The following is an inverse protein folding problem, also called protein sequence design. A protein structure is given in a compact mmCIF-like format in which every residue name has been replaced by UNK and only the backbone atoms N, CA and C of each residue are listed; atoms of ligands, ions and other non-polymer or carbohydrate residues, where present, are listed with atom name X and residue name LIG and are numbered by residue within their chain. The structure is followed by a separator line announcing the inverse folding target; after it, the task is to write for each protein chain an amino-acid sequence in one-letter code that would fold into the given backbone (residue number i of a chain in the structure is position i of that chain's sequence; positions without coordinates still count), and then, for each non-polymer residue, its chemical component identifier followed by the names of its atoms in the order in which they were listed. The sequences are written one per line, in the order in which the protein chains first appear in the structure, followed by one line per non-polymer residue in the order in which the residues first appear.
data_IF_281938610269
#
_entry.id   IF_281938610269
#
_cell.length_a   1.000
_cell.length_b   1.000
_cell.length_c   1.000
_cell.angle_alpha   90.00
_cell.angle_beta   90.00
_cell.angle_gamma   90.00
#
_symmetry.space_group_name_H-M   'P 1'
#
loop_
_entity.id
_entity.type
_entity.pdbx_description
1 polymer ?
#
# COMPACT_ATOMS: atom_id res chain seq x y z
N UNK A 1 -12.43 -21.44 53.61
CA UNK A 1 -13.22 -21.17 52.53
C UNK A 1 -13.35 -19.75 52.30
N UNK A 2 -12.23 -18.96 51.48
CA UNK A 2 -12.33 -17.60 51.45
C UNK A 2 -12.22 -17.46 49.68
N UNK A 3 -13.32 -16.69 49.05
CA UNK A 3 -12.92 -16.35 47.94
C UNK A 3 -12.74 -14.99 47.54
N UNK A 4 -11.90 -15.29 46.78
CA UNK A 4 -10.81 -13.32 46.37
C UNK A 4 -12.65 -12.74 46.02
N UNK A 5 -12.02 -11.40 46.36
CA UNK A 5 -13.27 -10.54 45.73
C UNK A 5 -13.05 -10.24 44.16
N UNK A 6 -14.05 -10.18 43.46
CA UNK A 6 -14.50 -9.67 41.94
C UNK A 6 -13.45 -8.32 42.10
N UNK A 7 -12.81 -8.07 40.81
CA UNK A 7 -12.43 -7.07 40.17
C UNK A 7 -13.41 -6.17 39.71
N UNK A 8 -13.20 -4.57 39.81
CA UNK A 8 -14.49 -3.94 39.43
C UNK A 8 -14.73 -3.74 37.76
N UNK A 9 -14.94 -4.00 36.95
CA UNK A 9 -15.54 -4.01 35.37
C UNK A 9 -15.50 -3.14 34.85
N UNK A 10 -14.27 -2.31 34.43
CA UNK A 10 -14.11 -0.74 33.75
C UNK A 10 -14.96 -1.16 32.77
N UNK A 11 -16.72 -0.44 32.59
CA UNK A 11 -17.61 -0.22 31.58
C UNK A 11 -17.10 0.46 30.62
N UNK A 12 -16.66 0.33 29.83
CA UNK A 12 -16.24 1.08 28.57
C UNK A 12 -17.06 2.12 27.85
N UNK A 13 -16.88 3.48 28.19
CA UNK A 13 -18.03 4.47 28.07
C UNK A 13 -18.51 4.27 26.30
N UNK A 14 -19.64 4.65 26.04
CA UNK A 14 -20.74 4.30 24.85
C UNK A 14 -19.87 5.41 23.98
N UNK A 15 -19.61 4.98 23.00
CA UNK A 15 -19.19 6.28 21.80
C UNK A 15 -20.54 7.26 21.30
N UNK A 16 -20.30 8.21 21.85
CA UNK A 16 -21.51 9.03 21.89
C UNK A 16 -21.01 9.58 20.42
N UNK A 17 -21.37 9.98 19.40
CA UNK A 17 -21.13 11.10 18.33
C UNK A 17 -20.91 12.21 18.71
N UNK A 18 -19.85 12.71 19.24
CA UNK A 18 -20.00 14.06 19.41
C UNK A 18 -20.20 15.12 18.32
N UNK A 19 -21.37 15.58 18.51
CA UNK A 19 -21.08 17.29 17.48
C UNK A 19 -19.92 18.09 17.37
N UNK A 20 -19.73 18.68 16.36
CA UNK A 20 -18.48 19.46 16.55
C UNK A 20 -19.35 21.04 17.59
N UNK A 21 -18.25 21.46 18.68
CA UNK A 21 -18.70 21.88 19.59
C UNK A 21 -18.45 23.70 18.66
N UNK A 22 -18.73 24.72 18.86
CA UNK A 22 -18.58 25.89 18.46
C UNK A 22 -16.96 26.84 17.73
N UNK A 23 -16.44 26.27 19.30
CA UNK A 23 -14.74 26.10 18.75
C UNK A 23 -14.06 25.13 17.62
N UNK A 24 -14.61 24.26 17.23
CA UNK A 24 -13.90 23.05 16.74
C UNK A 24 -15.01 23.63 15.19
N UNK A 25 -16.08 24.05 14.89
CA UNK A 25 -16.76 24.65 13.93
C UNK A 25 -16.07 25.93 13.14
N UNK A 26 -15.91 27.23 14.16
CA UNK A 26 -14.91 28.24 13.69
C UNK A 26 -13.12 27.48 13.27
N UNK A 27 -12.84 26.50 13.59
CA UNK A 27 -11.58 25.92 13.17
C UNK A 27 -11.58 25.27 11.88
N UNK A 28 -12.90 24.98 11.52
CA UNK A 28 -13.22 24.01 11.11
C UNK A 28 -13.53 25.19 8.91
N UNK A 29 -14.52 26.16 9.81
CA UNK A 29 -14.49 26.98 8.67
C UNK A 29 -12.88 27.68 8.33
N UNK A 30 -12.10 28.15 8.91
CA UNK A 30 -10.81 28.90 8.80
C UNK A 30 -10.05 27.77 7.53
N UNK A 31 -10.18 26.73 8.31
CA UNK A 31 -9.50 25.35 6.95
C UNK A 31 -10.08 25.35 5.93
N UNK A 32 -11.44 25.52 5.63
CA UNK A 32 -12.06 25.19 4.67
C UNK A 32 -12.12 26.58 3.56
N UNK A 33 -11.46 27.82 4.44
CA UNK A 33 -11.29 28.59 3.14
C UNK A 33 -10.17 28.50 2.73
N UNK A 34 -9.52 27.85 2.92
CA UNK A 34 -8.00 27.76 2.68
C UNK A 34 -7.89 26.61 1.56
N UNK A 35 -8.92 25.82 1.44
CA UNK A 35 -8.68 25.00 -0.10
C UNK A 35 -9.00 24.77 -1.46
N UNK A 36 -8.59 24.86 -2.01
CA UNK A 36 -8.92 25.16 -3.55
C UNK A 36 -9.73 24.27 -4.21
N UNK A 37 -11.25 24.32 -3.92
CA UNK A 37 -12.15 23.77 -4.48
C UNK A 37 -12.23 22.66 -6.17
N UNK A 38 -12.09 21.75 -6.07
CA UNK A 38 -11.27 20.74 -7.43
C UNK A 38 -12.29 20.70 -8.57
N UNK A 39 -14.14 21.31 -8.51
CA UNK A 39 -15.02 21.50 -9.45
C UNK A 39 -15.97 22.45 -9.59
N UNK A 40 -15.60 23.02 -10.12
CA UNK A 40 -16.09 24.26 -10.79
C UNK A 40 -17.54 23.83 -12.32
N UNK A 41 -18.04 23.30 -11.78
CA UNK A 41 -19.56 22.46 -12.57
C UNK A 41 -20.93 22.59 -11.94
N UNK A 42 -22.34 23.35 -11.82
CA UNK A 42 -22.72 23.10 -11.10
C UNK A 42 -23.45 21.40 -11.74
N UNK A 43 -23.61 20.78 -10.38
CA UNK A 43 -24.07 19.46 -10.72
C UNK A 43 -25.64 19.41 -10.18
N UNK A 44 -26.22 19.17 -11.61
CA UNK A 44 -27.88 19.39 -11.83
C UNK A 44 -28.51 18.43 -10.52
N UNK A 45 -29.66 19.59 -10.17
CA UNK A 45 -29.94 19.27 -9.13
C UNK A 45 -31.49 17.81 -9.51
N UNK A 46 -30.89 16.90 -9.52
CA UNK A 46 -32.17 15.94 -8.85
C UNK A 46 -33.35 15.99 -8.13
N UNK A 47 -34.13 16.72 -8.69
CA UNK A 47 -35.36 16.86 -7.62
C UNK A 47 -36.48 16.05 -8.13
N UNK A 48 -36.99 14.82 -7.57
CA UNK A 48 -38.23 14.09 -7.86
C UNK A 48 -39.18 15.25 -7.83
N UNK A 49 -40.30 14.94 -8.66
CA UNK A 49 -41.58 15.41 -8.23
C UNK A 49 -42.41 14.68 -9.62
N UNK A 50 -43.30 13.75 -9.59
CA UNK A 50 -44.65 13.70 -9.35
C UNK A 50 -45.31 13.85 -11.43
N UNK A 51 -45.56 12.56 -11.78
CA UNK A 51 -46.50 12.66 -12.92
C UNK A 51 -48.31 13.14 -12.48
N UNK A 52 -48.94 13.25 -13.45
CA UNK A 52 -49.01 12.10 -14.79
C UNK A 52 -49.58 12.76 -16.14
N UNK A 53 -49.27 11.79 -17.45
CA UNK A 53 -49.42 12.02 -18.25
C UNK A 53 -50.85 12.84 -19.03
N UNK A 54 -51.53 12.88 -20.41
CA UNK A 54 -51.22 11.99 -21.59
C UNK A 54 -50.91 13.25 -22.65
N UNK A 55 -50.48 13.07 -23.89
CA UNK A 55 -51.03 13.08 -25.25
C UNK A 55 -50.24 12.68 -26.62
N UNK A 56 -50.46 11.68 -27.10
CA UNK A 56 -49.89 11.42 -28.31
C UNK A 56 -50.92 11.68 -29.22
N UNK A 57 -50.59 12.03 -30.90
CA UNK A 57 -50.11 11.21 -31.62
C UNK A 57 -49.29 11.60 -33.10
N UNK A 58 -49.20 10.78 -33.71
CA UNK A 58 -48.72 10.64 -34.95
C UNK A 58 -47.87 11.08 -36.47
N UNK A 59 -46.84 11.09 -36.67
CA UNK A 59 -46.74 10.64 -38.31
C UNK A 59 -45.48 10.27 -38.71
N UNK A 60 -45.04 9.56 -39.64
CA UNK A 60 -44.51 9.20 -40.25
C UNK A 60 -43.16 10.03 -41.23
N UNK A 61 -41.94 10.61 -41.20
CA UNK A 61 -41.40 9.56 -42.89
C UNK A 61 -39.82 9.17 -42.31
N UNK A 62 -39.67 8.56 -43.68
CA UNK A 62 -38.25 8.01 -43.91
C UNK A 62 -37.47 8.83 -44.75
N UNK A 63 -36.31 8.81 -44.30
CA UNK A 63 -35.02 9.08 -45.13
C UNK A 63 -33.97 8.52 -45.28
N UNK A 64 -33.03 7.69 -46.06
CA UNK A 64 -31.56 7.31 -45.05
C UNK A 64 -30.72 8.56 -46.17
N UNK A 65 -29.79 8.55 -45.18
CA UNK A 65 -28.34 9.53 -45.94
C UNK A 65 -27.31 8.33 -46.36
N UNK A 66 -26.43 8.67 -47.46
CA UNK A 66 -26.02 7.71 -48.10
C UNK A 66 -24.41 7.42 -47.54
N UNK A 67 -24.06 6.35 -48.34
CA UNK A 67 -22.76 5.92 -47.80
C UNK A 67 -21.29 6.91 -47.73
N UNK A 68 -20.41 6.73 -46.82
CA UNK A 68 -19.41 7.46 -46.82
C UNK A 68 -18.54 6.25 -47.31
N UNK A 69 -17.44 6.43 -48.18
CA UNK A 69 -15.94 5.74 -48.12
C UNK A 69 -15.20 6.09 -46.99
N UNK A 70 -14.27 4.56 -46.26
CA UNK A 70 -13.33 5.34 -45.46
C UNK A 70 -12.22 5.82 -45.50
N UNK A 71 -11.76 6.41 -44.63
CA UNK A 71 -10.05 6.97 -45.04
C UNK A 71 -9.12 5.89 -44.67
N UNK A 72 -8.12 5.57 -45.68
CA UNK A 72 -6.89 5.03 -45.64
C UNK A 72 -6.80 5.14 -44.38
N UNK A 73 -5.97 3.40 -43.75
CA UNK A 73 -5.28 3.48 -42.75
C UNK A 73 -3.89 3.37 -43.12
N UNK A 74 -3.13 4.41 -42.39
CA UNK A 74 -1.63 4.27 -42.30
C UNK A 74 -0.96 3.19 -41.54
N UNK A 75 -0.69 2.04 -41.96
CA UNK A 75 0.75 1.28 -40.92
C UNK A 75 0.66 1.89 -40.27
N UNK A 76 0.73 1.66 -38.34
CA UNK A 76 1.65 1.96 -37.47
C UNK A 76 2.71 0.86 -37.19
N UNK A 77 3.96 1.89 -37.27
CA UNK A 77 5.01 1.49 -36.82
C UNK A 77 5.21 0.48 -35.89
N UNK A 78 5.72 -1.11 -36.01
CA UNK A 78 5.81 -1.79 -34.68
C UNK A 78 6.94 -1.04 -33.41
N UNK A 79 5.99 -0.61 -32.03
CA UNK A 79 7.03 -0.33 -31.51
C UNK A 79 7.98 -1.43 -30.92
N UNK A 80 9.03 -1.61 -30.01
CA UNK A 80 9.97 -2.19 -29.54
C UNK A 80 9.45 -2.58 -28.53
N UNK A 81 9.50 -4.23 -28.23
CA UNK A 81 8.82 -4.88 -27.35
C UNK A 81 10.11 -4.92 -26.30
N UNK A 82 9.56 -4.30 -24.78
CA UNK A 82 10.46 -3.85 -23.88
C UNK A 82 10.48 -5.39 -23.48
N UNK A 83 11.88 -5.69 -23.12
CA UNK A 83 11.94 -7.48 -22.39
C UNK A 83 11.64 -7.35 -21.47
N UNK A 84 11.22 -8.81 -21.37
CA UNK A 84 9.87 -9.29 -20.44
C UNK A 84 10.49 -8.96 -19.21
N UNK A 85 9.37 -8.69 -17.82
CA UNK A 85 9.53 -8.17 -16.69
C UNK A 85 9.88 -9.21 -16.08
N UNK A 86 10.97 -9.38 -14.81
CA UNK A 86 11.67 -10.63 -14.17
C UNK A 86 10.65 -11.03 -13.27
N UNK A 87 9.93 -11.76 -13.58
CA UNK A 87 9.16 -12.64 -12.66
C UNK A 87 9.26 -11.98 -10.50
N UNK A 88 7.93 -12.24 -10.18
CA UNK A 88 8.12 -11.32 -8.87
C UNK A 88 8.85 -12.28 -8.19
N UNK A 89 9.26 -11.48 -6.82
CA UNK A 89 10.14 -12.32 -5.98
C UNK A 89 9.16 -12.69 -4.96
N UNK A 90 9.47 -14.21 -5.06
CA UNK A 90 8.88 -15.04 -4.15
C UNK A 90 8.57 -15.44 -3.13
N UNK A 91 7.14 -15.22 -2.45
CA UNK A 91 7.10 -15.11 -0.81
C UNK A 91 7.48 -16.46 0.01
N UNK A 92 8.40 -16.06 0.90
CA UNK A 92 8.91 -17.41 1.57
C UNK A 92 7.47 -18.33 1.95
N UNK A 93 8.36 -19.40 2.08
CA UNK A 93 6.79 -20.34 2.10
C UNK A 93 6.56 -20.12 3.38
N UNK A 94 5.19 -20.56 3.90
CA UNK A 94 4.59 -20.33 5.34
C UNK A 94 5.41 -21.03 6.32
N UNK A 95 5.99 -22.58 6.13
CA UNK A 95 7.10 -23.32 7.07
C UNK A 95 8.12 -22.78 7.56
N UNK A 96 8.81 -21.90 6.24
CA UNK A 96 9.68 -20.97 6.45
C UNK A 96 9.77 -20.40 7.35
N UNK A 97 8.79 -18.99 7.29
CA UNK A 97 8.28 -18.56 8.29
C UNK A 97 7.87 -18.91 9.67
N UNK A 98 7.40 -20.00 9.63
CA UNK A 98 6.69 -20.41 11.01
C UNK A 98 8.16 -21.41 11.78
N UNK A 99 9.13 -21.14 11.20
CA UNK A 99 10.44 -22.29 11.64
C UNK A 99 11.08 -20.61 12.39
N UNK A 100 11.14 -19.60 11.73
CA UNK A 100 11.86 -18.19 11.65
C UNK A 100 11.17 -17.74 13.22
N UNK A 101 10.06 -17.84 13.19
CA UNK A 101 9.00 -17.30 14.04
C UNK A 101 8.94 -18.08 15.36
N UNK A 102 9.82 -19.35 15.22
CA UNK A 102 9.18 -20.30 16.53
C UNK A 102 10.92 -20.09 17.07
N UNK A 103 11.80 -20.29 16.42
CA UNK A 103 13.21 -19.58 16.31
C UNK A 103 13.90 -21.12 16.32
N UNK A 104 13.41 -21.68 14.98
CA UNK A 104 13.72 -23.38 15.26
C UNK A 104 14.70 -23.07 13.54
N UNK A 105 14.70 -21.99 12.82
CA UNK A 105 15.18 -21.54 11.97
C UNK A 105 16.11 -20.14 12.60
N UNK A 106 17.08 -20.34 12.51
CA UNK A 106 18.27 -18.76 12.91
C UNK A 106 18.19 -17.59 12.11
N UNK A 107 18.13 -16.49 12.43
CA UNK A 107 17.94 -15.50 11.98
C UNK A 107 19.61 -14.68 12.09
N UNK A 108 20.38 -14.82 10.99
CA UNK A 108 21.41 -14.76 11.71
C UNK A 108 21.85 -12.99 11.20
N UNK A 109 21.42 -12.18 11.31
CA UNK A 109 22.10 -11.12 10.95
C UNK A 109 20.80 -9.80 10.84
N UNK A 110 20.59 -8.92 11.49
CA UNK A 110 19.65 -7.89 11.46
C UNK A 110 20.12 -6.48 10.85
N UNK A 111 18.95 -5.66 10.36
CA UNK A 111 19.22 -4.43 9.97
C UNK A 111 18.09 -3.82 10.59
N UNK A 112 18.64 -2.67 11.15
CA UNK A 112 17.74 -1.31 11.56
C UNK A 112 17.67 0.09 10.68
N UNK A 113 16.35 0.60 10.35
CA UNK A 113 16.44 1.23 9.05
C UNK A 113 15.40 2.50 9.76
N UNK A 114 14.93 1.90 11.35
CA UNK A 114 13.66 3.46 11.60
C UNK A 114 14.56 4.48 11.97
N UNK A 115 13.33 5.45 11.56
CA UNK A 115 14.08 6.72 11.53
C UNK A 115 15.21 7.12 10.39
N UNK A 116 15.80 6.27 9.50
CA UNK A 116 16.15 6.83 8.43
C UNK A 116 15.73 7.68 7.10
N UNK A 117 15.91 8.45 7.10
CA UNK A 117 15.70 8.89 5.56
C UNK A 117 15.91 7.75 4.62
N UNK A 118 14.94 7.79 3.21
CA UNK A 118 14.70 6.72 2.49
C UNK A 118 16.66 6.98 1.58
N UNK A 119 17.36 8.18 1.57
CA UNK A 119 18.11 7.32 0.68
C UNK A 119 19.61 6.86 1.70
N UNK A 120 18.89 7.09 3.28
CA UNK A 120 20.14 6.29 3.69
C UNK A 120 19.74 5.04 3.80
N UNK A 121 18.56 4.77 4.32
CA UNK A 121 18.34 3.21 4.51
C UNK A 121 18.41 2.75 2.99
N UNK A 122 18.17 3.23 1.91
CA UNK A 122 18.43 2.72 0.60
C UNK A 122 20.22 1.84 0.43
N UNK A 123 20.75 2.86 1.05
CA UNK A 123 22.30 2.68 0.63
C UNK A 123 22.73 1.72 1.70
N UNK A 124 22.05 1.82 3.32
CA UNK A 124 22.32 0.94 3.84
C UNK A 124 21.59 -0.99 3.89
N UNK A 125 20.86 -0.62 3.44
CA UNK A 125 19.58 -1.91 2.86
C UNK A 125 20.65 -3.00 1.88
N UNK A 126 21.23 -1.77 0.90
CA UNK A 126 22.18 -2.81 -0.31
C UNK A 126 23.25 -2.90 0.32
N UNK A 127 23.91 -2.22 0.99
CA UNK A 127 25.33 -2.48 2.01
C UNK A 127 25.13 -3.94 2.69
N UNK A 128 24.14 -3.89 3.79
CA UNK A 128 23.90 -5.27 4.54
C UNK A 128 23.75 -6.36 3.60
N UNK A 129 22.55 -6.51 2.41
CA UNK A 129 22.30 -7.66 1.53
C UNK A 129 23.54 -8.03 1.07
N UNK A 130 24.94 -7.34 0.63
CA UNK A 130 25.58 -7.34 0.08
C UNK A 130 26.66 -8.24 1.02
N UNK A 131 27.05 -7.81 1.85
CA UNK A 131 27.47 -8.34 3.24
C UNK A 131 27.03 -9.73 3.49
N UNK A 132 25.72 -9.91 3.52
CA UNK A 132 25.41 -10.63 4.24
C UNK A 132 25.00 -11.51 3.35
N UNK A 133 25.32 -11.65 1.91
CA UNK A 133 25.85 -12.44 0.65
C UNK A 133 27.03 -12.95 0.74
N UNK A 134 27.71 -11.91 0.61
CA UNK A 134 29.20 -12.63 0.55
C UNK A 134 29.36 -13.45 2.19
N UNK A 135 28.86 -13.43 2.99
CA UNK A 135 28.91 -14.12 4.31
C UNK A 135 28.54 -15.54 4.28
N UNK A 136 27.55 -15.63 3.30
CA UNK A 136 26.59 -16.75 2.92
C UNK A 136 25.71 -16.84 3.92
N UNK A 137 24.75 -15.78 4.35
CA UNK A 137 23.83 -15.47 5.38
C UNK A 137 22.80 -15.99 4.67
N UNK A 138 21.49 -16.58 5.27
CA UNK A 138 20.97 -17.24 4.71
C UNK A 138 19.46 -16.72 4.80
N UNK A 139 19.02 -16.20 6.52
CA UNK A 139 17.93 -15.56 6.72
C UNK A 139 18.55 -14.53 7.23
N UNK A 140 17.92 -12.81 6.95
CA UNK A 140 18.26 -11.85 7.88
C UNK A 140 16.81 -11.42 7.62
N UNK A 141 16.62 -10.31 8.84
CA UNK A 141 15.64 -9.44 9.43
C UNK A 141 16.17 -7.89 9.12
N UNK A 142 14.75 -7.13 8.42
CA UNK A 142 15.32 -5.93 8.60
C UNK A 142 14.20 -5.29 9.04
N UNK A 143 14.19 -4.41 9.98
CA UNK A 143 13.15 -3.55 10.16
C UNK A 143 14.07 -1.80 9.55
N UNK A 144 11.79 -1.80 9.58
CA UNK A 144 11.47 -0.71 8.90
C UNK A 144 11.52 0.24 9.54
N UNK A 145 10.71 -0.52 10.86
CA UNK A 145 9.50 0.14 11.88
C UNK A 145 7.86 0.51 11.67
N UNK A 146 6.97 0.93 12.14
CA UNK A 146 5.68 1.00 11.53
C UNK A 146 5.39 1.78 11.43
N UNK A 147 5.95 3.39 10.92
CA UNK A 147 5.54 4.25 10.93
C UNK A 147 5.17 5.13 12.18
N UNK A 148 5.03 6.37 12.20
CA UNK A 148 4.35 6.89 13.53
C UNK A 148 3.19 7.13 13.21
N UNK A 149 2.05 7.28 14.10
CA UNK A 149 0.89 7.28 14.03
C UNK A 149 1.07 8.67 13.92
N UNK A 150 0.98 9.37 12.46
CA UNK A 150 0.57 10.91 12.38
C UNK A 150 0.57 11.63 10.50
N UNK A 151 0.22 12.43 10.50
CA UNK A 151 0.04 12.85 8.94
C UNK A 151 -0.02 12.06 7.89
N UNK A 152 -1.27 11.72 7.20
CA UNK A 152 -1.07 10.80 6.24
C UNK A 152 0.50 10.73 5.50
N UNK A 153 0.88 11.80 4.67
CA UNK A 153 2.08 11.64 4.01
C UNK A 153 3.45 11.10 4.94
N UNK A 154 3.51 11.12 5.99
CA UNK A 154 4.66 10.69 6.97
C UNK A 154 4.80 9.32 7.18
N UNK A 155 2.99 8.72 7.16
CA UNK A 155 3.21 7.40 7.37
C UNK A 155 4.33 6.15 6.76
N UNK A 156 5.09 5.40 7.58
CA UNK A 156 5.64 4.60 7.67
C UNK A 156 6.54 4.28 5.71
N UNK A 157 7.29 5.52 5.48
CA UNK A 157 7.42 5.62 4.04
C UNK A 157 8.60 3.72 3.91
N UNK A 158 9.61 4.10 4.83
CA UNK A 158 10.11 2.83 4.42
C UNK A 158 9.37 1.09 4.45
N UNK A 159 9.03 1.32 5.18
CA UNK A 159 7.58 -0.18 5.30
C UNK A 159 6.96 -0.22 3.68
N UNK A 160 6.58 0.90 2.80
CA UNK A 160 6.33 0.97 1.78
C UNK A 160 7.64 0.33 0.76
N UNK A 161 8.35 1.34 0.96
CA UNK A 161 9.69 1.76 0.15
C UNK A 161 10.69 0.26 0.15
N UNK A 162 11.12 -0.31 1.12
CA UNK A 162 11.57 -1.23 1.27
C UNK A 162 11.15 -2.70 0.37
N UNK A 163 10.01 -3.03 0.57
CA UNK A 163 9.58 -3.99 -0.36
C UNK A 163 9.42 -4.05 -1.90
N UNK A 164 9.79 -2.18 -2.58
CA UNK A 164 9.50 -1.92 -3.63
C UNK A 164 11.08 -2.22 -3.83
N UNK A 165 12.01 -1.69 -3.73
CA UNK A 165 13.46 -1.91 -4.17
C UNK A 165 13.96 -3.37 -3.62
N UNK A 166 13.75 -4.13 -2.96
CA UNK A 166 14.36 -5.63 -2.80
C UNK A 166 12.98 -6.25 -3.89
N UNK A 167 12.43 -5.69 -5.08
CA UNK A 167 12.00 -6.21 -6.53
C UNK A 167 12.83 -5.81 -7.59
N UNK A 168 13.34 -4.45 -7.17
CA UNK A 168 14.57 -3.56 -8.55
C UNK A 168 15.56 -5.16 -8.47
N UNK A 169 16.18 -4.60 -9.98
CA UNK A 169 17.47 -5.56 -10.29
C UNK A 169 18.83 -6.05 -9.33
N UNK A 170 18.96 -4.60 -8.98
CA UNK A 170 20.53 -4.74 -8.12
C UNK A 170 19.88 -5.65 -6.67
N UNK A 171 18.70 -5.29 -6.21
CA UNK A 171 18.52 -6.42 -5.04
C UNK A 171 18.12 -7.64 -5.47
N UNK A 172 17.44 -7.70 -6.26
CA UNK A 172 17.31 -9.31 -7.03
C UNK A 172 18.29 -10.03 -7.17
N UNK A 173 19.58 -9.80 -7.66
CA UNK A 173 20.61 -10.59 -7.59
C UNK A 173 20.91 -11.15 -6.49
N UNK A 174 20.99 -10.43 -5.30
CA UNK A 174 21.22 -10.81 -3.74
C UNK A 174 20.11 -11.57 -3.02
N UNK A 175 18.69 -11.28 -3.37
CA UNK A 175 17.73 -11.56 -2.79
C UNK A 175 16.61 -12.69 -3.52
N UNK A 176 16.05 -13.76 -2.69
CA UNK A 176 15.35 -14.86 -3.14
C UNK A 176 13.96 -14.15 -2.97
N UNK A 177 13.65 -14.22 -2.14
CA UNK A 177 12.48 -13.72 -1.65
C UNK A 177 12.01 -13.11 -0.14
N UNK A 178 11.00 -12.53 0.20
CA UNK A 178 10.69 -11.77 1.86
C UNK A 178 9.14 -11.66 2.08
N UNK A 179 9.45 -11.60 3.18
CA UNK A 179 7.98 -12.01 3.86
C UNK A 179 7.96 -11.01 5.30
N UNK A 180 6.83 -10.47 5.33
CA UNK A 180 6.71 -9.97 6.88
C UNK A 180 6.88 -11.00 8.28
N UNK A 181 7.43 -10.13 8.88
CA UNK A 181 8.22 -11.17 10.44
C UNK A 181 6.76 -10.94 11.12
N UNK A 182 7.03 -11.85 12.29
CA UNK A 182 5.89 -12.40 13.27
C UNK A 182 6.16 -11.30 14.20
N UNK A 183 5.10 -10.78 14.99
CA UNK A 183 4.47 -9.78 16.05
C UNK A 183 6.20 -10.15 16.69
N UNK A 184 6.43 -10.60 17.32
CA UNK A 184 7.43 -10.78 18.38
C UNK A 184 9.61 -10.27 17.74
N UNK A 185 9.17 -10.30 16.50
CA UNK A 185 10.51 -9.77 15.79
C UNK A 185 9.91 -8.35 14.96
N UNK A 186 8.86 -7.51 15.42
CA UNK A 186 8.34 -6.31 14.45
C UNK A 186 6.95 -6.65 13.71
N UNK A 187 6.58 -7.79 13.34
CA UNK A 187 4.98 -8.01 12.64
C UNK A 187 5.34 -7.20 10.99
N UNK A 188 4.65 -6.07 10.53
CA UNK A 188 4.03 -5.47 9.91
C UNK A 188 5.26 -4.19 9.98
N UNK A 189 6.39 -3.76 10.97
CA UNK A 189 7.40 -2.95 10.98
C UNK A 189 8.56 -3.45 10.19
N UNK A 190 8.67 -4.83 10.24
CA UNK A 190 9.89 -5.87 10.20
C UNK A 190 9.45 -6.92 9.02
N UNK A 191 10.60 -7.27 8.29
CA UNK A 191 10.65 -8.07 7.02
C UNK A 191 11.71 -9.20 7.81
N UNK A 192 11.35 -10.72 7.51
CA UNK A 192 12.11 -11.29 6.55
C UNK A 192 12.42 -11.57 5.81
N UNK A 193 13.97 -11.67 5.03
CA UNK A 193 14.70 -11.77 3.71
C UNK A 193 15.55 -12.95 3.40
N UNK A 194 15.19 -13.72 2.49
CA UNK A 194 15.79 -15.11 2.12
C UNK A 194 17.08 -14.09 1.14
N UNK A 195 18.50 -14.61 1.65
CA UNK A 195 19.47 -13.78 0.91
C UNK A 195 20.38 -15.42 -0.32
N UNK A 196 20.41 -14.76 -1.30
CA UNK A 196 21.01 -15.90 -1.85
C UNK A 196 22.18 -16.22 -1.31
N UNK A 197 22.68 -17.70 -1.23
CA UNK A 197 23.94 -18.08 -1.12
C UNK A 197 24.92 -17.73 -2.31
N UNK A 198 25.98 -17.15 -1.92
CA UNK A 198 27.38 -16.95 -2.49
C UNK A 198 27.50 -18.48 -2.71
N UNK A 199 27.91 -18.88 -4.08
CA UNK A 199 28.50 -19.76 -4.64
C UNK A 199 29.90 -19.33 -4.64
N UNK A 200 30.60 -19.65 -3.83
CA UNK A 200 32.39 -19.74 -3.55
C UNK A 200 32.59 -20.96 -3.99
#
# INVERSE_FOLDING_TARGET
MKRPNPIPELSAPPRRKRGLSEEERALWESVAKQIKPLRKKPRAAKAHGVAPDPETPVAATSANPPKHLPPARIPRAPKPALPPAAPPLAPLGRRERSQLSRGRKEIDARLDLHGMTQMRAHRALFGFLQRAHSDGLTFVLVITGKGKMGSESERGVLRRQVPQWLGLPEFRSLVVGFEEAHIGHGGEGALYVRVRRSRI
#
